data_IF_509867154081
#
_entry.id   IF_509867154081
#
_cell.length_a   1.000
_cell.length_b   1.000
_cell.length_c   1.000
_cell.angle_alpha   90.00
_cell.angle_beta   90.00
_cell.angle_gamma   90.00
#
_symmetry.space_group_name_H-M   'P 1'
#
loop_
_entity.id
_entity.type
_entity.pdbx_description
1 polymer ?
#
# COMPACT_ATOMS: atom_id res chain seq x y z
N UNK A 1 -27.41 6.42 -41.34
CA UNK A 1 -26.54 7.40 -41.95
C UNK A 1 -27.17 8.16 -43.21
N UNK A 2 -27.95 7.70 -43.81
CA UNK A 2 -28.82 8.49 -44.94
C UNK A 2 -29.25 9.46 -44.75
N UNK A 3 -29.74 9.84 -43.86
CA UNK A 3 -30.63 10.83 -43.74
C UNK A 3 -29.67 12.19 -43.22
N UNK A 4 -28.56 12.28 -43.14
CA UNK A 4 -27.80 13.35 -42.57
C UNK A 4 -26.82 13.39 -44.04
N UNK A 5 -26.34 12.44 -44.93
CA UNK A 5 -26.44 13.16 -46.15
C UNK A 5 -27.92 13.68 -47.00
N UNK A 6 -28.40 13.54 -46.88
CA UNK A 6 -29.62 14.43 -47.59
C UNK A 6 -29.96 15.35 -47.12
N UNK A 7 -29.46 16.07 -45.61
CA UNK A 7 -29.60 17.34 -45.32
C UNK A 7 -28.82 18.05 -45.13
N UNK A 8 -29.30 19.70 -45.69
CA UNK A 8 -28.20 20.93 -45.84
C UNK A 8 -27.08 20.96 -44.39
N UNK A 9 -25.85 21.26 -44.91
CA UNK A 9 -24.73 21.40 -44.08
C UNK A 9 -25.20 21.71 -42.68
N UNK A 10 -25.24 22.88 -42.99
CA UNK A 10 -25.58 23.38 -41.68
C UNK A 10 -26.02 22.38 -40.80
N UNK A 11 -27.30 22.05 -40.82
CA UNK A 11 -28.37 21.43 -39.91
C UNK A 11 -27.71 19.93 -39.37
N UNK A 12 -26.75 19.39 -40.56
CA UNK A 12 -25.99 18.33 -40.52
C UNK A 12 -25.08 18.59 -39.21
N UNK A 13 -24.04 19.68 -39.51
CA UNK A 13 -22.81 20.25 -38.64
C UNK A 13 -23.88 20.65 -37.48
N UNK A 14 -24.52 20.96 -36.81
CA UNK A 14 -25.62 21.25 -35.74
C UNK A 14 -26.02 19.95 -34.69
N UNK A 15 -26.52 19.10 -35.54
CA UNK A 15 -27.11 17.46 -35.28
C UNK A 15 -25.53 17.04 -34.97
N UNK A 16 -24.77 16.77 -35.53
CA UNK A 16 -23.57 16.39 -35.34
C UNK A 16 -22.66 16.92 -33.86
N UNK A 17 -22.61 18.47 -33.67
CA UNK A 17 -22.27 19.14 -32.48
C UNK A 17 -23.02 18.36 -31.32
N UNK A 18 -24.40 18.57 -31.74
CA UNK A 18 -25.25 18.30 -30.60
C UNK A 18 -25.41 16.97 -30.07
N UNK A 19 -24.89 15.99 -30.99
CA UNK A 19 -24.84 14.45 -30.46
C UNK A 19 -23.40 14.15 -29.62
N UNK A 20 -22.35 14.95 -30.02
CA UNK A 20 -20.83 14.72 -29.75
C UNK A 20 -21.00 15.80 -28.27
N UNK A 21 -21.84 16.65 -27.83
CA UNK A 21 -21.89 17.25 -26.34
C UNK A 21 -22.39 16.48 -25.70
N UNK A 22 -23.88 15.43 -25.68
CA UNK A 22 -25.27 14.64 -25.56
C UNK A 22 -23.42 13.27 -25.24
N UNK A 23 -22.73 13.04 -26.01
CA UNK A 23 -21.97 11.70 -25.48
C UNK A 23 -20.84 12.00 -24.64
N UNK A 24 -20.14 13.34 -24.93
CA UNK A 24 -19.64 13.82 -23.69
C UNK A 24 -19.59 14.38 -22.63
N UNK A 25 -20.88 14.97 -22.62
CA UNK A 25 -21.72 15.16 -21.13
C UNK A 25 -21.84 13.85 -20.77
N UNK A 26 -22.93 13.14 -20.98
CA UNK A 26 -22.99 11.79 -20.35
C UNK A 26 -21.45 10.30 -20.25
N UNK A 27 -20.29 10.64 -20.52
CA UNK A 27 -19.72 9.47 -21.07
C UNK A 27 -18.74 10.85 -19.65
N UNK A 28 -18.42 12.14 -19.31
CA UNK A 28 -17.81 12.48 -18.43
C UNK A 28 -18.50 12.53 -17.01
N UNK A 29 -20.11 12.51 -17.33
CA UNK A 29 -21.18 12.19 -15.94
C UNK A 29 -21.14 10.93 -15.51
N UNK A 30 -20.99 10.06 -16.22
CA UNK A 30 -20.49 8.45 -16.33
C UNK A 30 -19.30 8.09 -15.73
N UNK A 31 -18.01 8.42 -15.73
CA UNK A 31 -16.65 8.72 -15.58
C UNK A 31 -16.45 9.19 -14.32
N UNK A 32 -17.16 10.34 -13.86
CA UNK A 32 -16.94 11.69 -13.08
C UNK A 32 -17.62 10.49 -11.61
N UNK A 33 -18.98 9.67 -12.14
CA UNK A 33 -19.91 9.39 -10.73
C UNK A 33 -18.61 7.71 -10.69
N UNK A 34 -18.64 7.37 -11.29
CA UNK A 34 -17.50 5.77 -11.14
C UNK A 34 -16.42 6.32 -10.12
N UNK A 35 -15.73 7.56 -10.77
CA UNK A 35 -14.90 7.61 -9.40
C UNK A 35 -14.93 8.18 -7.83
N UNK A 36 -16.52 9.22 -8.17
CA UNK A 36 -16.99 9.23 -6.68
C UNK A 36 -16.92 8.34 -6.14
N UNK A 37 -18.08 7.02 -6.75
CA UNK A 37 -18.38 5.91 -5.57
C UNK A 37 -17.24 5.01 -4.88
N UNK A 38 -16.40 4.95 -6.38
CA UNK A 38 -14.93 4.44 -5.35
C UNK A 38 -14.27 5.31 -4.12
N UNK A 39 -14.56 6.40 -4.35
CA UNK A 39 -13.42 7.50 -3.29
C UNK A 39 -14.66 6.97 -2.19
N UNK A 40 -15.79 6.78 -2.10
CA UNK A 40 -17.04 6.68 -1.26
C UNK A 40 -16.58 5.39 -0.30
N UNK A 41 -16.47 4.55 -1.24
CA UNK A 41 -16.12 3.06 -0.65
C UNK A 41 -14.81 3.30 0.18
N UNK A 42 -13.94 3.41 -0.61
CA UNK A 42 -12.74 4.00 -0.17
C UNK A 42 -12.75 4.82 1.38
N UNK A 43 -13.42 5.50 1.30
CA UNK A 43 -13.53 6.29 2.90
C UNK A 43 -14.61 5.44 3.71
N UNK A 44 -15.45 5.45 3.18
CA UNK A 44 -16.44 4.22 4.19
C UNK A 44 -15.26 3.28 5.05
N UNK A 45 -14.28 2.79 4.16
CA UNK A 45 -13.40 1.97 5.34
C UNK A 45 -12.46 2.35 5.54
N UNK A 46 -11.48 3.18 5.16
CA UNK A 46 -10.00 3.89 5.78
C UNK A 46 -10.46 4.10 7.35
N UNK A 47 -11.28 4.73 7.64
CA UNK A 47 -10.98 4.58 9.51
C UNK A 47 -10.81 3.24 10.41
N UNK A 48 -11.64 2.38 9.70
CA UNK A 48 -11.25 0.84 9.96
C UNK A 48 -10.01 0.43 10.04
N UNK A 49 -9.39 0.57 8.21
CA UNK A 49 -8.26 0.16 8.06
C UNK A 49 -6.72 1.13 8.85
N UNK A 50 -6.87 2.33 8.89
CA UNK A 50 -6.01 3.39 10.01
C UNK A 50 -6.07 2.28 11.12
N UNK A 51 -7.25 1.93 11.99
CA UNK A 51 -7.09 1.77 13.12
C UNK A 51 -6.20 0.02 13.43
N UNK A 52 -6.99 -0.85 12.21
CA UNK A 52 -5.81 -2.21 12.04
C UNK A 52 -4.52 -2.03 11.83
N UNK A 53 -4.24 -0.80 10.82
CA UNK A 53 -2.20 -0.81 10.52
C UNK A 53 -2.04 0.07 11.79
N UNK A 54 -2.56 0.82 12.44
CA UNK A 54 -1.86 1.24 13.69
C UNK A 54 -1.75 0.21 14.43
N UNK A 55 -2.14 -0.57 14.90
CA UNK A 55 -2.42 -1.97 16.13
C UNK A 55 -0.83 -2.74 15.46
N UNK A 56 -0.88 -2.86 14.15
CA UNK A 56 0.45 -3.75 13.59
C UNK A 56 1.38 -2.82 13.46
N UNK A 57 1.33 -1.41 13.59
CA UNK A 57 2.80 -0.55 13.82
C UNK A 57 3.30 -0.39 15.18
N UNK A 58 2.14 -0.21 16.35
CA UNK A 58 2.21 -0.22 17.90
C UNK A 58 3.18 -1.81 18.64
N UNK A 59 2.60 -2.69 17.82
CA UNK A 59 2.89 -4.14 18.03
C UNK A 59 5.22 -4.30 17.60
N UNK A 60 4.14 -3.52 16.12
CA UNK A 60 6.23 -3.98 15.69
C UNK A 60 7.20 -2.14 16.35
N UNK A 61 6.51 -1.23 16.52
CA UNK A 61 7.67 -0.45 17.46
C UNK A 61 7.55 -1.01 19.17
N UNK A 62 6.83 -1.81 19.65
CA UNK A 62 7.14 -2.41 20.61
C UNK A 62 8.09 -3.79 20.94
N UNK A 63 7.75 -4.46 19.82
CA UNK A 63 8.93 -5.15 19.62
C UNK A 63 10.52 -4.62 19.11
N UNK A 64 10.59 -3.16 19.00
CA UNK A 64 11.69 -2.78 18.09
C UNK A 64 12.60 -2.23 19.80
N UNK A 65 11.64 -1.69 20.56
CA UNK A 65 11.74 -1.26 22.03
C UNK A 65 12.48 -1.98 23.24
N UNK A 66 12.57 -3.35 22.66
CA UNK A 66 13.10 -4.38 23.16
C UNK A 66 15.25 -4.06 23.16
N UNK A 67 15.43 -4.01 24.43
CA UNK A 67 16.85 -2.96 24.94
C UNK A 67 16.99 -1.61 24.63
N UNK A 68 15.96 -0.87 24.17
CA UNK A 68 16.22 0.52 24.35
C UNK A 68 16.20 1.13 25.97
N UNK A 69 16.37 1.46 26.26
CA UNK A 69 16.07 1.69 27.82
C UNK A 69 15.62 3.36 27.87
N UNK A 70 15.83 4.21 26.78
CA UNK A 70 15.21 5.53 26.43
C UNK A 70 13.98 5.28 25.73
N UNK A 71 12.87 3.74 26.22
CA UNK A 71 11.78 3.82 25.57
C UNK A 71 11.04 3.24 26.40
N UNK A 72 9.95 3.52 27.23
CA UNK A 72 8.98 3.44 28.12
C UNK A 72 7.86 1.87 27.32
N UNK A 73 8.08 1.60 26.69
CA UNK A 73 7.48 0.77 25.68
C UNK A 73 7.46 -0.64 26.10
N UNK A 74 6.91 -1.45 26.63
CA UNK A 74 7.19 -2.84 27.07
C UNK A 74 6.96 -3.35 25.55
N UNK A 75 7.89 -4.41 25.67
CA UNK A 75 8.24 -5.38 24.44
C UNK A 75 6.48 -6.39 24.65
N UNK A 76 6.17 -7.02 23.48
CA UNK A 76 5.32 -8.09 23.95
C UNK A 76 5.77 -9.47 24.01
N UNK A 77 4.95 -9.92 24.86
CA UNK A 77 4.84 -11.58 24.98
C UNK A 77 4.57 -12.53 23.76
N UNK A 78 5.60 -13.69 23.85
CA UNK A 78 5.04 -14.63 22.76
C UNK A 78 3.93 -14.27 22.38
N UNK A 79 3.47 -15.16 23.28
CA UNK A 79 1.60 -15.01 23.44
C UNK A 79 0.94 -14.06 22.70
N UNK A 80 1.51 -12.89 23.11
CA UNK A 80 0.77 -12.07 22.95
C UNK A 80 0.63 -11.70 21.18
N UNK A 81 2.22 -11.80 21.05
CA UNK A 81 2.80 -11.76 19.42
C UNK A 81 1.42 -12.94 18.64
N UNK A 82 1.66 -13.84 19.38
CA UNK A 82 0.92 -15.35 18.45
C UNK A 82 -1.09 -14.51 17.99
N UNK A 83 -1.30 -14.00 19.45
CA UNK A 83 -2.77 -13.86 19.46
C UNK A 83 -2.92 -12.72 18.47
N UNK A 84 -2.07 -11.20 18.06
CA UNK A 84 -1.68 -10.48 17.11
C UNK A 84 -1.61 -11.07 16.20
N UNK A 85 -0.74 -11.72 15.66
CA UNK A 85 -0.85 -12.13 14.15
C UNK A 85 -2.30 -12.77 14.07
N UNK A 86 -2.63 -13.67 14.62
CA UNK A 86 -4.01 -14.18 14.06
C UNK A 86 -5.27 -13.24 14.36
N UNK A 87 -5.21 -12.23 14.81
CA UNK A 87 -5.84 -11.20 14.91
C UNK A 87 -5.92 -10.08 13.88
N UNK A 88 -4.55 -9.74 13.66
CA UNK A 88 -4.23 -8.94 12.19
C UNK A 88 -4.75 -9.71 10.92
N UNK A 89 -4.09 -10.81 11.01
CA UNK A 89 -4.41 -11.63 9.52
C UNK A 89 -6.56 -11.70 9.35
N UNK A 90 -6.66 -12.12 10.28
CA UNK A 90 -8.59 -12.20 10.40
C UNK A 90 -8.66 -10.52 10.15
N UNK A 91 -8.19 -9.73 10.08
CA UNK A 91 -8.68 -8.02 10.07
C UNK A 91 -8.20 -7.70 8.69
N UNK A 92 -7.33 -8.37 8.19
CA UNK A 92 -6.59 -7.82 6.87
C UNK A 92 -7.29 -8.81 5.79
N UNK A 93 -7.57 -9.85 6.35
CA UNK A 93 -8.72 -10.88 5.61
C UNK A 93 -10.03 -10.28 5.03
N UNK A 94 -10.54 -9.80 5.93
CA UNK A 94 -11.73 -8.49 5.70
C UNK A 94 -12.22 -7.18 4.90
N UNK A 95 -10.68 -6.07 5.42
CA UNK A 95 -10.54 -4.94 5.39
C UNK A 95 -9.00 -4.69 4.52
N UNK A 96 -7.92 -5.39 4.16
CA UNK A 96 -7.17 -5.60 3.48
C UNK A 96 -7.24 -5.38 2.04
N UNK A 97 -6.65 -4.54 1.00
CA UNK A 97 -6.72 -4.74 -0.07
C UNK A 97 -5.82 -6.20 -0.89
N UNK A 98 -5.93 -6.72 -1.54
CA UNK A 98 -5.41 -7.44 -2.33
C UNK A 98 -3.42 -7.12 -2.59
N UNK A 99 -2.90 -5.81 -2.28
CA UNK A 99 -1.69 -5.63 -2.39
C UNK A 99 -1.47 -5.83 -1.03
N UNK A 100 -2.31 -5.97 0.00
CA UNK A 100 -1.61 -5.79 1.34
C UNK A 100 -1.63 -7.43 1.91
N UNK A 101 -2.94 -8.08 1.72
CA UNK A 101 -2.90 -9.48 1.94
C UNK A 101 -1.71 -10.34 0.72
N UNK A 102 -1.63 -9.84 -0.22
CA UNK A 102 -0.28 -10.79 -1.34
C UNK A 102 1.00 -10.23 -0.49
N UNK A 103 1.39 -8.92 0.37
CA UNK A 103 2.40 -8.91 0.78
C UNK A 103 2.83 -9.40 2.49
N UNK A 104 1.80 -9.40 2.70
CA UNK A 104 1.78 -10.20 3.92
C UNK A 104 1.99 -12.00 4.01
N UNK A 105 1.01 -12.36 2.55
CA UNK A 105 1.95 -13.80 2.49
C UNK A 105 3.30 -13.96 1.96
N UNK A 106 3.83 -12.90 1.23
CA UNK A 106 5.12 -12.86 0.80
C UNK A 106 5.89 -12.31 2.14
N UNK A 107 5.38 -11.52 3.01
CA UNK A 107 6.27 -11.88 4.31
C UNK A 107 6.50 -13.10 5.13
N UNK A 108 5.24 -13.93 5.01
CA UNK A 108 5.71 -15.03 5.54
C UNK A 108 6.22 -16.23 5.06
N UNK A 109 5.87 -16.38 3.87
CA UNK A 109 7.05 -17.18 2.76
C UNK A 109 8.37 -16.95 3.22
N UNK A 110 9.21 -15.37 3.25
CA UNK A 110 10.34 -15.22 3.32
C UNK A 110 10.82 -15.14 4.15
N UNK A 111 10.08 -15.47 5.58
CA UNK A 111 10.57 -15.89 6.73
C UNK A 111 10.24 -16.60 6.97
N UNK A 112 9.84 -17.75 6.85
CA UNK A 112 9.84 -19.69 7.00
C UNK A 112 11.44 -19.73 6.12
N UNK A 113 11.18 -18.78 4.93
CA UNK A 113 12.60 -19.44 3.98
C UNK A 113 13.83 -18.97 4.35
N UNK A 114 14.03 -18.09 5.59
CA UNK A 114 15.32 -17.53 5.73
C UNK A 114 15.81 -16.60 4.74
N UNK A 115 14.63 -15.64 4.32
CA UNK A 115 15.11 -14.79 3.20
C UNK A 115 15.52 -13.42 3.75
N UNK A 116 15.27 -12.16 2.85
CA UNK A 116 15.55 -11.30 3.86
C UNK A 116 14.11 -10.39 4.71
N UNK A 117 14.08 -10.53 5.67
CA UNK A 117 12.82 -10.40 6.66
C UNK A 117 12.77 -8.78 6.56
N UNK A 118 13.49 -8.28 6.46
CA UNK A 118 13.69 -6.59 6.58
C UNK A 118 13.06 -6.06 4.72
N UNK A 119 13.46 -6.55 3.86
CA UNK A 119 12.81 -6.39 2.75
C UNK A 119 11.27 -6.85 2.95
N UNK A 120 10.98 -7.98 3.13
CA UNK A 120 9.29 -8.03 2.90
C UNK A 120 8.65 -7.46 4.12
N UNK A 121 9.30 -6.92 5.42
CA UNK A 121 8.66 -6.03 6.39
C UNK A 121 8.48 -4.63 5.49
N UNK A 122 9.20 -3.73 4.57
CA UNK A 122 9.25 -2.47 4.27
C UNK A 122 8.24 -2.59 2.90
N UNK A 123 8.08 -3.92 2.39
CA UNK A 123 7.13 -4.21 1.26
C UNK A 123 5.41 -4.00 1.98
N UNK A 124 5.19 -4.75 2.94
CA UNK A 124 4.09 -4.72 3.82
C UNK A 124 3.72 -3.16 4.50
N UNK A 125 4.70 -2.65 4.56
CA UNK A 125 4.81 -1.17 4.98
C UNK A 125 4.02 -0.32 4.02
N UNK A 126 4.89 -0.55 2.83
CA UNK A 126 4.41 0.04 1.90
C UNK A 126 2.84 -0.27 1.19
N UNK A 127 2.74 -1.56 1.05
CA UNK A 127 1.15 -1.79 1.08
C UNK A 127 0.18 -1.62 1.97
N UNK A 128 0.50 -1.49 2.92
CA UNK A 128 -0.57 -0.68 4.46
C UNK A 128 -0.82 0.67 3.61
N UNK A 129 0.35 1.42 3.56
CA UNK A 129 0.12 3.11 3.32
C UNK A 129 -0.26 3.48 1.97
N UNK A 130 -0.41 2.40 0.60
CA UNK A 130 -1.16 2.55 -0.53
C UNK A 130 -2.81 2.13 0.02
N UNK A 131 -3.06 1.02 0.78
CA UNK A 131 -4.30 0.60 1.31
C UNK A 131 -5.25 1.56 1.84
N UNK A 132 -4.42 2.49 2.35
CA UNK A 132 -5.27 3.69 2.82
C UNK A 132 -5.17 4.80 1.89
N UNK A 133 -4.72 4.76 0.77
CA UNK A 133 -4.21 6.02 -0.08
C UNK A 133 -3.42 6.76 0.11
N UNK A 134 -2.33 6.50 0.55
CA UNK A 134 -0.81 7.32 0.62
C UNK A 134 -0.09 7.06 -0.54
N UNK A 135 0.55 8.35 -0.74
CA UNK A 135 1.89 7.41 -2.22
C UNK A 135 3.34 7.26 -1.29
N UNK A 136 3.47 5.91 -1.74
CA UNK A 136 5.14 5.93 -1.86
C UNK A 136 5.75 6.21 -2.82
N UNK A 137 5.27 7.60 -3.55
CA UNK A 137 6.61 8.11 -4.38
C UNK A 137 7.39 8.69 -3.25
N UNK A 138 8.72 9.11 -3.86
CA UNK A 138 9.76 9.32 -3.28
C UNK A 138 10.22 8.67 -1.95
N UNK A 139 9.86 7.44 -1.85
CA UNK A 139 10.20 6.52 -0.89
C UNK A 139 11.80 5.33 -0.96
N UNK A 140 13.02 5.32 -0.53
CA UNK A 140 13.47 4.50 -0.71
C UNK A 140 13.74 3.54 -0.13
N UNK A 141 14.54 2.62 -1.18
CA UNK A 141 14.56 1.15 -0.55
C UNK A 141 14.82 0.91 1.09
N UNK A 142 14.00 0.06 1.99
CA UNK A 142 14.31 -0.07 3.28
C UNK A 142 14.00 1.06 4.10
N UNK A 143 13.10 2.37 3.49
CA UNK A 143 13.24 3.37 4.11
C UNK A 143 12.06 3.35 5.18
N UNK A 144 11.41 2.71 5.43
CA UNK A 144 9.84 2.67 6.24
C UNK A 144 10.35 1.82 7.19
N UNK A 145 11.04 0.50 7.04
CA UNK A 145 11.85 0.34 8.10
C UNK A 145 13.05 0.80 9.02
N UNK A 146 13.73 1.33 7.88
CA UNK A 146 14.92 2.20 8.39
C UNK A 146 14.42 3.15 9.71
N UNK A 147 13.10 3.19 9.92
CA UNK A 147 12.85 4.66 10.88
C UNK A 147 12.61 3.94 12.18
N UNK A 148 13.04 2.57 12.48
CA UNK A 148 12.53 2.11 13.73
C UNK A 148 14.50 1.36 13.89
N UNK A 149 15.06 1.58 12.97
CA UNK A 149 17.12 1.68 13.48
C UNK A 149 17.26 2.67 14.28
N UNK A 150 18.03 2.21 15.43
CA UNK A 150 19.04 3.45 16.01
C UNK A 150 19.92 4.14 15.28
N UNK A 151 20.78 3.27 13.80
CA UNK A 151 21.19 4.50 12.87
C UNK A 151 20.30 3.99 11.43
N UNK A 152 19.99 4.88 10.86
CA UNK A 152 19.10 4.58 9.52
C UNK A 152 20.10 4.33 8.24
N UNK A 153 21.63 4.66 8.83
CA UNK A 153 22.62 4.03 7.56
C UNK A 153 23.28 2.56 7.61
N UNK A 154 22.82 1.73 8.94
CA UNK A 154 23.41 0.66 9.16
C UNK A 154 23.36 -0.48 8.53
N UNK A 155 21.88 -0.43 7.90
CA UNK A 155 21.39 -1.72 6.81
C UNK A 155 22.43 -1.14 5.31
N UNK A 156 22.63 -0.08 5.09
CA UNK A 156 23.44 0.22 3.91
C UNK A 156 24.61 -0.36 3.66
N UNK A 157 25.30 0.45 5.18
CA UNK A 157 26.39 -0.25 5.32
C UNK A 157 26.89 -1.82 5.46
N UNK A 158 25.89 -2.67 6.35
CA UNK A 158 25.62 -3.86 6.46
C UNK A 158 25.57 -4.50 4.63
N UNK A 159 25.27 -4.03 3.87
CA UNK A 159 24.81 -4.38 2.30
C UNK A 159 25.87 -3.97 1.73
N UNK A 160 26.61 -3.59 2.16
CA UNK A 160 28.28 -2.57 1.28
C UNK A 160 29.15 -3.62 1.76
N UNK A 161 29.10 -3.68 3.01
CA UNK A 161 30.18 -4.54 3.70
C UNK A 161 29.62 -6.42 2.81
N UNK A 162 28.77 -7.07 3.22
CA UNK A 162 28.55 -8.29 2.58
C UNK A 162 28.67 -8.56 1.17
N UNK A 163 28.66 -7.50 0.03
CA UNK A 163 28.90 -7.36 -1.33
C UNK A 163 30.37 -7.17 -1.41
N UNK A 164 31.34 -6.83 -0.44
CA UNK A 164 32.66 -6.40 -0.23
C UNK A 164 33.66 -8.12 -0.54
N UNK A 165 32.42 -8.51 0.48
CA UNK A 165 33.30 -10.14 1.17
C UNK A 165 32.87 -11.09 0.17
N UNK A 166 31.38 -10.73 -0.53
CA UNK A 166 31.36 -11.78 -1.49
C UNK A 166 32.32 -11.38 -3.36
N UNK A 167 32.82 -10.28 -3.23
CA UNK A 167 33.50 -10.36 -4.13
C UNK A 167 35.08 -10.54 -4.01
N UNK A 168 35.66 -10.26 -2.72
CA UNK A 168 36.73 -11.19 -2.53
C UNK A 168 36.72 -12.75 -2.50
N UNK A 169 36.13 -13.48 -2.40
CA UNK A 169 35.83 -14.70 -2.56
C UNK A 169 35.74 -15.25 -3.88
N UNK A 170 35.86 -14.46 -4.72
CA UNK A 170 36.19 -15.40 -5.92
C UNK A 170 37.09 -15.28 -6.79
#
# INVERSE_FOLDING_TARGET
>A
MTFLESANPSVSAAIVGAMATVLVGVGGALYTQSQIKKREIEEAHRARKVEIYKDFLDIAARMMAEGNESVSLKPPTQQELVDFMVGFKTNVVLWGSPKVINAQLNFQKISSEGGNVLKAVDHLYKAIREDIGLSNRGLDKYQLVKMYLSNPDEMDEMSASNKALQRTSR
#
